data_IF_328373465410
#
_entry.id   IF_328373465410
#
_cell.length_a   1.000
_cell.length_b   1.000
_cell.length_c   1.000
_cell.angle_alpha   90.00
_cell.angle_beta   90.00
_cell.angle_gamma   90.00
#
_symmetry.space_group_name_H-M   'P 1'
#
loop_
_entity.id
_entity.type
_entity.pdbx_description
1 polymer ?
#
# COMPACT_ATOMS: atom_id res chain seq x y z
N UNK A 1 31.57 -64.58 -31.38
CA UNK A 1 30.40 -64.07 -32.39
C UNK A 1 29.19 -63.40 -30.92
N UNK A 2 28.77 -64.75 -30.10
CA UNK A 2 27.47 -64.65 -29.52
C UNK A 2 27.35 -63.37 -28.45
N UNK A 3 28.86 -63.15 -28.24
CA UNK A 3 29.20 -62.24 -27.00
C UNK A 3 29.11 -60.57 -27.54
N UNK A 4 29.52 -60.52 -28.97
CA UNK A 4 29.15 -59.35 -29.33
C UNK A 4 27.76 -58.83 -29.64
N UNK A 5 27.17 -60.03 -30.22
CA UNK A 5 25.71 -59.73 -30.36
C UNK A 5 24.97 -58.96 -29.08
N UNK A 6 25.43 -59.64 -27.94
CA UNK A 6 24.46 -59.46 -26.75
C UNK A 6 24.96 -57.59 -26.33
N UNK A 7 25.96 -57.32 -26.82
CA UNK A 7 26.38 -56.28 -26.83
C UNK A 7 25.78 -55.00 -27.51
N UNK A 8 25.98 -55.22 -28.93
CA UNK A 8 25.23 -54.65 -29.53
C UNK A 8 24.04 -54.28 -29.46
N UNK A 9 23.06 -55.55 -29.07
CA UNK A 9 21.60 -55.39 -28.47
C UNK A 9 21.39 -54.59 -27.10
N UNK A 10 22.55 -54.50 -26.07
CA UNK A 10 22.44 -53.44 -25.10
C UNK A 10 22.58 -52.25 -25.08
N UNK A 11 23.81 -51.93 -26.41
CA UNK A 11 23.87 -50.34 -26.72
C UNK A 11 22.98 -49.91 -27.54
N UNK A 12 21.88 -50.82 -28.13
CA UNK A 12 21.11 -50.73 -28.79
C UNK A 12 19.87 -50.46 -28.26
N UNK A 13 19.23 -51.39 -27.20
CA UNK A 13 17.91 -50.48 -26.23
C UNK A 13 18.78 -49.59 -25.48
N UNK A 14 19.85 -48.97 -24.84
CA UNK A 14 20.26 -48.37 -24.06
C UNK A 14 20.05 -46.75 -24.81
N UNK A 15 20.16 -46.94 -25.89
CA UNK A 15 19.94 -45.98 -27.09
C UNK A 15 18.19 -45.41 -27.47
N UNK A 16 17.47 -46.74 -27.57
CA UNK A 16 16.19 -46.36 -27.28
C UNK A 16 15.41 -45.73 -25.93
N UNK A 17 16.27 -46.43 -25.08
CA UNK A 17 15.51 -45.84 -23.74
C UNK A 17 16.47 -44.62 -23.30
N UNK A 18 17.39 -43.90 -23.70
CA UNK A 18 17.79 -42.46 -23.85
C UNK A 18 17.40 -41.08 -24.57
N UNK A 19 16.79 -41.90 -25.73
CA UNK A 19 16.43 -41.06 -26.66
C UNK A 19 14.38 -40.71 -26.49
N UNK A 20 14.15 -41.32 -25.51
CA UNK A 20 12.64 -41.30 -24.89
C UNK A 20 12.35 -40.72 -23.94
N UNK A 21 13.92 -40.69 -22.74
CA UNK A 21 13.65 -39.56 -21.66
C UNK A 21 13.72 -38.19 -22.07
N UNK A 22 14.78 -37.66 -23.12
CA UNK A 22 15.87 -36.67 -23.65
C UNK A 22 14.64 -36.18 -24.39
N UNK A 23 13.47 -36.71 -25.11
CA UNK A 23 12.37 -35.63 -25.67
C UNK A 23 11.05 -35.54 -24.45
N UNK A 24 11.44 -36.02 -23.32
CA UNK A 24 10.21 -35.42 -22.72
C UNK A 24 10.57 -34.25 -21.35
N UNK A 25 11.73 -34.54 -21.59
CA UNK A 25 12.25 -33.29 -20.61
C UNK A 25 12.27 -31.20 -20.66
N UNK A 26 11.60 -31.37 -22.24
CA UNK A 26 11.25 -30.19 -23.21
C UNK A 26 9.99 -30.01 -23.50
N UNK A 27 9.38 -31.08 -23.40
CA UNK A 27 8.12 -30.97 -24.01
C UNK A 27 7.08 -29.94 -23.76
N UNK A 28 7.33 -29.37 -22.20
CA UNK A 28 6.12 -28.80 -21.58
C UNK A 28 7.73 -27.80 -21.02
N UNK A 29 8.36 -27.01 -21.44
CA UNK A 29 9.46 -26.06 -20.75
C UNK A 29 9.38 -24.51 -21.14
N UNK A 30 8.30 -24.44 -22.38
CA UNK A 30 7.80 -23.21 -22.73
C UNK A 30 6.68 -23.30 -21.66
N UNK A 31 5.45 -23.87 -21.38
CA UNK A 31 4.63 -23.95 -20.84
C UNK A 31 4.68 -23.74 -19.48
N UNK A 32 5.75 -24.42 -18.75
CA UNK A 32 5.90 -23.74 -17.93
C UNK A 32 6.88 -22.97 -17.36
N UNK A 33 7.73 -22.24 -18.35
CA UNK A 33 7.64 -20.83 -18.14
C UNK A 33 6.67 -19.90 -18.54
N UNK A 34 5.66 -20.14 -19.28
CA UNK A 34 4.78 -18.95 -19.13
C UNK A 34 4.15 -19.28 -18.07
N UNK A 35 3.90 -20.35 -17.80
CA UNK A 35 2.92 -20.24 -16.34
C UNK A 35 3.83 -19.85 -15.02
N UNK A 36 5.15 -19.76 -15.11
CA UNK A 36 6.00 -19.07 -14.05
C UNK A 36 6.31 -17.45 -14.26
N UNK A 37 5.74 -16.70 -15.58
CA UNK A 37 5.43 -15.61 -15.54
C UNK A 37 4.10 -15.07 -15.47
N UNK A 38 2.61 -16.26 -15.51
CA UNK A 38 1.84 -15.67 -14.83
C UNK A 38 1.81 -15.65 -13.42
N UNK A 39 2.53 -16.92 -13.11
CA UNK A 39 2.29 -17.00 -10.96
C UNK A 39 3.19 -15.23 -10.81
N UNK A 40 4.39 -14.94 -11.31
CA UNK A 40 5.21 -13.70 -11.25
C UNK A 40 4.17 -12.91 -11.21
N UNK A 41 3.06 -12.53 -12.22
CA UNK A 41 2.07 -11.58 -12.44
C UNK A 41 1.09 -11.83 -11.12
N UNK A 42 0.58 -12.82 -11.05
CA UNK A 42 -0.42 -12.86 -9.68
C UNK A 42 0.28 -12.70 -8.83
N UNK A 43 1.44 -12.71 -8.34
CA UNK A 43 1.79 -12.30 -6.58
C UNK A 43 2.52 -10.86 -6.77
N UNK A 44 2.09 -10.49 -7.84
CA UNK A 44 3.12 -9.16 -7.70
C UNK A 44 2.22 -8.13 -6.92
N UNK A 45 2.85 -6.89 -6.38
CA UNK A 45 2.55 -5.68 -6.16
C UNK A 45 1.50 -5.07 -6.39
N UNK A 46 1.02 -4.42 -5.91
CA UNK A 46 0.02 -3.60 -6.55
C UNK A 46 0.31 -2.11 -5.83
N UNK A 47 1.28 -1.29 -6.49
CA UNK A 47 1.87 -0.13 -5.57
C UNK A 47 1.17 1.33 -5.10
N UNK A 48 1.12 1.64 -4.28
CA UNK A 48 0.65 2.88 -4.22
C UNK A 48 0.87 4.20 -4.58
N UNK A 49 0.18 4.97 -5.63
CA UNK A 49 0.39 6.18 -6.12
C UNK A 49 1.18 7.05 -5.32
N UNK A 50 2.06 7.65 -6.24
CA UNK A 50 2.82 8.26 -5.44
C UNK A 50 2.86 9.67 -6.68
N UNK A 51 3.62 10.90 -5.69
CA UNK A 51 3.68 12.13 -6.17
C UNK A 51 4.78 12.81 -6.66
N UNK A 52 5.23 13.26 -7.32
CA UNK A 52 6.68 13.97 -7.66
C UNK A 52 6.34 15.37 -6.43
N UNK A 53 7.69 15.84 -6.36
CA UNK A 53 7.79 16.49 -5.12
C UNK A 53 7.74 17.70 -6.18
N UNK A 54 8.51 17.76 -7.17
CA UNK A 54 8.65 18.86 -8.27
C UNK A 54 7.86 18.51 -9.61
N UNK A 55 6.67 19.07 -9.89
CA UNK A 55 5.62 18.28 -11.08
C UNK A 55 6.26 18.77 -12.10
N UNK A 56 6.49 19.78 -12.26
CA UNK A 56 7.66 20.12 -13.53
C UNK A 56 8.89 19.37 -14.08
N UNK A 57 9.29 18.84 -12.73
CA UNK A 57 10.47 18.57 -12.92
C UNK A 57 10.20 16.43 -13.26
N UNK A 58 10.78 16.43 -13.97
CA UNK A 58 10.68 14.77 -14.63
C UNK A 58 11.83 13.47 -13.92
N UNK A 59 12.36 14.41 -13.64
CA UNK A 59 13.81 13.47 -12.53
C UNK A 59 13.66 13.84 -11.30
N UNK A 60 12.81 14.59 -10.70
CA UNK A 60 12.11 14.60 -9.00
C UNK A 60 11.60 13.46 -8.61
N UNK A 61 12.39 13.31 -7.33
CA UNK A 61 12.04 12.32 -6.05
C UNK A 61 10.38 12.54 -5.89
N UNK A 62 9.63 10.84 -5.83
CA UNK A 62 8.68 10.88 -5.34
C UNK A 62 8.37 11.26 -3.97
N UNK A 63 6.86 11.16 -3.27
CA UNK A 63 6.81 10.94 -1.84
C UNK A 63 5.32 9.99 -2.29
N UNK A 64 4.59 9.63 -0.96
CA UNK A 64 3.56 9.51 -0.87
C UNK A 64 2.07 10.38 -0.99
N UNK A 65 1.38 10.18 -1.35
CA UNK A 65 -0.08 11.79 -1.78
C UNK A 65 0.29 11.94 -0.04
N UNK A 66 -0.29 11.11 1.03
CA UNK A 66 -0.45 11.21 2.21
C UNK A 66 0.97 12.28 2.79
N UNK A 67 1.91 12.14 2.47
CA UNK A 67 3.12 12.92 2.82
C UNK A 67 3.14 13.83 2.71
N UNK A 68 2.82 14.34 0.90
CA UNK A 68 2.52 15.94 -0.08
C UNK A 68 1.52 16.28 1.07
N UNK A 69 0.43 16.10 1.10
CA UNK A 69 -0.88 16.05 1.50
C UNK A 69 -0.41 17.15 3.15
N UNK A 70 -0.23 16.03 3.68
CA UNK A 70 0.02 16.64 4.75
C UNK A 70 1.16 17.64 5.47
N UNK A 71 2.23 17.23 4.46
CA UNK A 71 2.96 18.74 4.37
C UNK A 71 2.49 20.07 3.43
N UNK A 72 1.40 20.28 2.91
CA UNK A 72 1.00 21.30 2.56
C UNK A 72 -0.22 21.85 3.33
N UNK A 73 -0.91 20.95 4.01
CA UNK A 73 -1.25 21.43 5.65
C UNK A 73 -1.03 21.92 6.95
N UNK A 74 0.00 21.30 6.56
CA UNK A 74 1.38 22.15 7.99
C UNK A 74 1.45 23.50 7.25
N UNK A 75 1.58 23.40 6.18
CA UNK A 75 2.72 25.19 5.68
C UNK A 75 1.53 25.89 5.95
N UNK A 76 0.02 25.49 5.37
CA UNK A 76 -1.03 26.13 5.89
C UNK A 76 -1.68 26.36 7.11
N UNK A 77 -1.43 25.70 7.63
CA UNK A 77 -1.72 25.76 9.36
C UNK A 77 -0.72 26.92 9.75
N UNK A 78 0.81 26.86 9.44
CA UNK A 78 2.06 27.49 10.06
C UNK A 78 1.65 29.19 9.71
N UNK A 79 1.12 29.12 8.17
CA UNK A 79 0.86 30.46 7.72
C UNK A 79 -0.12 31.08 8.69
N UNK A 80 -1.55 30.23 8.91
CA UNK A 80 -2.23 30.76 9.55
C UNK A 80 -2.20 30.85 10.97
N UNK A 81 -1.15 30.63 11.58
CA UNK A 81 -0.62 30.57 12.97
C UNK A 81 -0.21 32.03 13.22
N UNK A 82 0.22 32.53 12.18
CA UNK A 82 1.23 34.11 12.16
C UNK A 82 -0.05 35.23 11.95
N UNK A 83 -0.94 35.07 12.04
CA UNK A 83 -2.24 35.93 12.25
C UNK A 83 -2.91 36.23 13.02
N UNK A 84 -2.60 34.77 13.95
CA UNK A 84 -3.68 33.95 15.08
C UNK A 84 -3.88 35.18 15.89
N UNK A 85 -5.49 35.57 16.68
CA UNK A 85 -6.01 36.65 17.68
C UNK A 85 -4.84 36.23 18.60
N UNK A 86 -4.85 37.32 19.40
CA UNK A 86 -3.77 37.49 20.80
C UNK A 86 -4.38 36.60 21.37
N UNK A 87 -5.40 36.12 21.74
CA UNK A 87 -5.87 35.17 23.05
C UNK A 87 -5.71 33.80 22.53
N UNK A 88 -5.59 33.75 21.49
CA UNK A 88 -5.67 32.29 20.82
C UNK A 88 -3.71 31.81 21.15
N UNK A 89 -3.27 33.02 20.80
CA UNK A 89 -1.56 32.96 21.00
C UNK A 89 -1.30 32.97 21.99
N UNK A 90 -2.04 33.11 23.34
CA UNK A 90 -1.96 32.89 24.59
C UNK A 90 -2.00 31.76 24.92
N UNK A 91 -3.08 30.76 24.51
CA UNK A 91 -3.18 29.37 24.79
C UNK A 91 -2.47 28.49 23.91
N UNK A 92 -1.63 29.05 22.58
CA UNK A 92 -0.57 27.86 22.28
C UNK A 92 0.91 28.38 22.91
N UNK A 93 1.19 30.13 23.92
CA UNK A 93 2.46 30.00 24.68
C UNK A 93 2.34 29.29 26.19
N UNK A 94 1.38 29.77 26.89
CA UNK A 94 0.89 29.33 27.98
C UNK A 94 0.39 28.31 28.12
N UNK A 95 1.61 26.97 27.90
CA UNK A 95 1.65 25.82 28.01
C UNK A 95 1.23 25.29 29.73
N UNK A 96 1.32 26.07 30.59
CA UNK A 96 1.00 25.02 31.89
C UNK A 96 -0.39 25.68 32.11
N UNK A 97 -0.89 26.74 31.35
CA UNK A 97 -1.99 27.33 32.28
C UNK A 97 -3.56 27.20 31.16
N UNK A 98 -2.86 26.52 30.15
CA UNK A 98 -3.67 25.46 28.89
C UNK A 98 -3.21 24.22 28.95
N UNK A 99 -2.63 23.23 30.02
CA UNK A 99 -2.48 21.84 29.85
C UNK A 99 -3.37 20.85 29.29
N UNK A 100 -4.93 21.29 29.27
CA UNK A 100 -5.90 20.26 29.17
C UNK A 100 -6.54 20.86 28.18
N UNK A 101 -7.63 20.10 27.75
CA UNK A 101 -8.96 20.69 26.48
C UNK A 101 -9.86 21.45 27.60
N UNK A 102 -10.04 20.96 29.13
CA UNK A 102 -10.92 21.11 30.10
C UNK A 102 -10.51 23.03 29.75
N UNK A 103 -9.36 23.42 30.33
CA UNK A 103 -8.81 24.68 30.58
C UNK A 103 -9.15 25.48 29.18
N UNK A 104 -8.83 25.27 27.84
CA UNK A 104 -9.20 25.71 26.98
C UNK A 104 -10.49 26.49 26.66
N UNK A 105 -11.41 25.38 27.29
CA UNK A 105 -12.86 25.46 27.07
C UNK A 105 -13.43 26.47 28.10
N UNK A 106 -12.97 26.36 28.96
CA UNK A 106 -13.38 27.07 30.29
C UNK A 106 -12.71 28.99 30.22
N UNK A 107 -11.88 28.58 29.36
CA UNK A 107 -11.34 30.20 28.90
C UNK A 107 -12.31 30.81 27.56
N UNK A 108 -13.03 30.08 27.31
CA UNK A 108 -13.83 30.14 25.79
C UNK A 108 -13.29 29.99 24.59
N UNK A 109 -12.18 29.43 24.26
CA UNK A 109 -11.19 29.47 23.05
C UNK A 109 -11.01 28.35 22.63
N UNK A 110 -11.69 28.06 22.30
CA UNK A 110 -11.85 26.58 21.77
C UNK A 110 -12.37 26.76 20.09
N UNK A 111 -12.95 27.76 20.20
CA UNK A 111 -13.67 28.34 18.76
C UNK A 111 -12.44 27.91 17.47
N UNK A 112 -11.48 28.17 17.91
CA UNK A 112 -10.13 27.89 16.83
C UNK A 112 -10.06 26.57 16.90
N UNK A 113 -10.20 25.56 17.53
CA UNK A 113 -9.39 24.56 17.64
C UNK A 113 -10.58 23.23 17.22
N UNK A 114 -11.04 23.28 15.76
CA UNK A 114 -12.32 22.57 15.62
C UNK A 114 -12.01 21.20 15.41
N UNK A 115 -11.47 20.40 16.04
CA UNK A 115 -11.61 18.84 16.38
C UNK A 115 -12.27 18.60 17.85
N UNK A 116 -12.07 19.42 18.62
CA UNK A 116 -12.68 19.46 19.63
C UNK A 116 -11.57 18.54 21.18
N UNK A 117 -10.52 18.18 20.60
CA UNK A 117 -9.25 17.50 21.32
C UNK A 117 -8.33 18.31 21.81
N UNK A 118 -7.37 17.75 22.97
CA UNK A 118 -6.46 18.79 22.95
C UNK A 118 -5.43 18.19 22.10
N UNK A 119 -5.31 17.04 21.66
CA UNK A 119 -4.09 16.95 20.66
C UNK A 119 -3.42 17.63 19.72
N UNK A 120 -4.78 18.55 18.84
CA UNK A 120 -4.77 19.86 18.10
C UNK A 120 -4.25 21.10 18.88
N UNK A 121 -4.06 21.16 20.03
CA UNK A 121 -3.80 22.15 20.69
C UNK A 121 -2.46 21.91 20.47
N UNK A 122 -1.71 20.56 20.86
CA UNK A 122 -0.75 20.68 21.14
C UNK A 122 0.60 20.60 19.61
N UNK A 123 -0.45 19.86 18.40
CA UNK A 123 -0.17 19.74 17.24
C UNK A 123 0.26 21.58 16.84
N UNK A 124 -0.82 22.50 17.05
CA UNK A 124 -0.80 23.99 16.45
C UNK A 124 0.70 24.56 17.73
N UNK A 125 0.99 24.45 18.37
CA UNK A 125 1.50 24.46 19.14
C UNK A 125 2.85 24.40 19.06
N UNK A 126 3.63 23.09 18.60
CA UNK A 126 4.17 22.52 17.44
C UNK A 126 4.87 23.04 16.05
N UNK A 127 4.05 23.94 15.84
CA UNK A 127 3.89 24.47 14.62
C UNK A 127 4.11 25.93 14.64
N UNK A 128 3.75 26.01 16.04
CA UNK A 128 3.75 28.09 16.21
C UNK A 128 5.13 27.75 16.73
N UNK A 129 5.70 26.72 17.64
CA UNK A 129 7.30 26.52 18.04
C UNK A 129 7.88 26.73 16.58
N UNK A 130 7.96 26.54 15.71
CA UNK A 130 8.47 26.47 14.58
C UNK A 130 8.07 27.79 13.42
N UNK A 131 7.69 29.04 14.32
CA UNK A 131 7.80 30.32 13.73
C UNK A 131 8.12 31.09 14.91
N UNK A 132 8.41 31.25 16.22
CA UNK A 132 8.63 31.63 17.42
C UNK A 132 10.21 31.10 17.79
N UNK A 133 10.83 30.10 17.98
CA UNK A 133 12.34 29.66 18.15
C UNK A 133 13.28 30.51 17.72
N UNK A 134 13.78 30.74 18.24
CA UNK A 134 15.32 31.51 18.21
C UNK A 134 16.22 30.65 17.81
N UNK A 135 15.98 29.80 16.53
CA UNK A 135 16.62 28.75 15.73
C UNK A 135 16.84 29.78 14.16
N UNK A 136 18.17 29.43 13.51
CA UNK A 136 17.89 30.12 12.29
C UNK A 136 17.21 29.52 11.44
N UNK A 137 16.64 28.84 10.97
CA UNK A 137 15.61 28.22 9.76
C UNK A 137 14.04 29.12 10.36
N UNK A 138 13.56 28.77 11.82
CA UNK A 138 12.84 30.25 12.26
C UNK A 138 12.94 31.32 12.11
N UNK A 139 13.93 32.09 12.19
CA UNK A 139 14.83 33.27 12.16
C UNK A 139 14.18 33.52 10.59
N UNK A 140 15.12 32.94 9.64
CA UNK A 140 14.85 33.16 7.98
C UNK A 140 13.65 33.14 7.75
N UNK A 141 12.89 32.04 8.04
CA UNK A 141 11.56 32.24 7.80
C UNK A 141 10.55 33.73 8.35
N UNK A 142 10.98 34.17 9.60
CA UNK A 142 10.07 35.54 10.12
C UNK A 142 11.22 36.71 9.24
N UNK A 143 11.69 36.78 9.07
CA UNK A 143 12.26 37.73 7.78
C UNK A 143 12.25 37.65 6.61
N UNK A 144 12.06 36.34 6.39
CA UNK A 144 11.41 36.32 4.41
C UNK A 144 9.77 37.01 4.86
N UNK A 145 9.39 36.99 5.85
CA UNK A 145 7.43 37.19 5.58
C UNK A 145 7.85 38.58 6.12
N UNK A 146 8.34 39.31 7.33
CA UNK A 146 8.58 40.17 7.74
C UNK A 146 8.07 40.08 9.05
N UNK A 147 7.66 38.97 9.87
CA UNK A 147 6.95 38.37 11.38
C UNK A 147 7.46 39.15 12.35
N UNK A 148 6.50 39.51 13.09
CA UNK A 148 4.93 39.21 13.35
C UNK A 148 4.57 40.55 12.52
N UNK A 149 3.13 40.31 11.77
CA UNK A 149 2.29 41.61 11.34
C UNK A 149 1.91 42.19 12.57
N UNK A 150 1.81 43.68 12.14
CA UNK A 150 1.13 44.44 12.46
C UNK A 150 -0.56 44.28 12.75
N UNK A 151 -1.10 44.24 13.99
CA UNK A 151 -2.52 43.35 14.13
C UNK A 151 -3.48 43.86 13.17
N UNK A 152 -3.13 45.65 12.69
CA UNK A 152 -4.46 45.62 11.92
C UNK A 152 -4.14 45.03 10.28
N UNK A 153 -3.07 44.49 9.90
CA UNK A 153 -2.44 43.95 9.03
C UNK A 153 -3.16 42.12 9.18
N UNK A 154 -2.42 41.28 10.27
CA UNK A 154 -3.27 40.04 10.48
C UNK A 154 -4.74 40.11 10.49
N UNK A 155 -5.54 40.96 11.15
CA UNK A 155 -6.92 41.33 10.95
C UNK A 155 -7.59 40.86 9.69
N UNK A 156 -6.82 41.43 8.73
CA UNK A 156 -7.19 41.40 7.08
C UNK A 156 -6.91 40.74 6.61
N UNK A 157 -6.03 39.57 6.80
CA UNK A 157 -5.21 38.44 6.57
C UNK A 157 -5.48 37.14 7.08
N UNK A 158 -6.39 37.30 8.07
CA UNK A 158 -7.12 36.21 8.69
C UNK A 158 -7.94 35.29 8.29
N UNK A 159 -9.50 36.44 7.89
CA UNK A 159 -9.88 35.63 7.09
C UNK A 159 -9.71 34.65 6.14
N UNK A 160 -8.56 35.34 4.43
CA UNK A 160 -8.09 34.54 3.58
C UNK A 160 -7.06 33.11 4.13
N UNK A 161 -6.44 32.98 4.99
CA UNK A 161 -5.70 31.97 5.96
C UNK A 161 -6.89 31.09 6.21
N UNK A 162 -7.62 31.46 6.87
CA UNK A 162 -9.00 30.78 7.49
C UNK A 162 -9.61 29.95 6.23
N UNK A 163 -10.10 30.73 5.24
CA UNK A 163 -10.32 30.12 4.00
C UNK A 163 -9.63 28.84 3.47
N UNK A 164 -8.23 29.43 3.61
CA UNK A 164 -6.95 28.21 3.01
C UNK A 164 -6.98 27.25 3.89
N UNK A 165 -6.61 27.41 5.43
CA UNK A 165 -6.95 26.20 6.12
C UNK A 165 -8.09 25.09 6.14
N UNK A 166 -9.37 25.61 5.81
CA UNK A 166 -10.29 24.67 5.74
C UNK A 166 -10.08 24.37 4.34
N UNK A 167 -10.09 24.59 3.33
CA UNK A 167 -10.07 24.26 2.66
C UNK A 167 -8.54 22.96 2.19
N UNK A 168 -7.77 23.36 2.58
CA UNK A 168 -6.65 22.35 3.02
C UNK A 168 -6.98 21.27 3.67
N UNK A 169 -7.76 21.49 4.62
CA UNK A 169 -8.26 19.82 5.54
C UNK A 169 -9.41 19.30 5.16
N UNK A 170 -10.26 20.11 4.13
CA UNK A 170 -10.94 19.47 3.32
C UNK A 170 -10.21 18.47 2.30
N UNK A 171 -9.37 19.20 1.49
CA UNK A 171 -8.46 18.08 0.62
C UNK A 171 -7.96 17.39 1.34
N UNK A 172 -7.21 17.46 2.63
CA UNK A 172 -6.82 15.81 3.05
C UNK A 172 -7.79 15.27 3.65
N UNK A 173 -9.03 15.15 3.73
CA UNK A 173 -9.90 14.59 4.15
C UNK A 173 -10.31 13.79 2.60
N UNK A 174 -10.38 14.55 1.56
CA UNK A 174 -11.01 14.24 0.31
C UNK A 174 -9.68 13.01 -0.34
N UNK A 175 -8.49 13.05 0.23
CA UNK A 175 -7.14 12.83 -0.22
C UNK A 175 -7.09 11.51 0.70
N UNK A 176 -7.79 11.39 2.02
CA UNK A 176 -7.71 10.39 2.63
C UNK A 176 -8.64 9.02 2.13
N UNK A 177 -9.51 9.62 1.98
CA UNK A 177 -10.88 8.73 1.35
C UNK A 177 -10.42 8.43 -0.14
N UNK A 178 -10.11 9.14 -0.80
CA UNK A 178 -9.53 8.58 -1.67
C UNK A 178 -8.16 7.35 -1.76
N UNK A 179 -7.04 7.43 -1.18
CA UNK A 179 -6.59 6.62 -1.11
C UNK A 179 -6.63 4.90 -0.02
N UNK A 180 -8.32 5.39 1.09
CA UNK A 180 -8.74 4.47 1.08
C UNK A 180 -9.50 3.74 0.26
N UNK A 181 -10.31 4.02 -0.87
CA UNK A 181 -10.91 3.38 -1.75
C UNK A 181 -9.82 2.95 -2.76
N UNK A 182 -8.30 3.90 -2.94
CA UNK A 182 -7.69 2.93 -3.82
C UNK A 182 -7.03 1.59 -3.14
N UNK A 183 -6.62 1.74 -1.85
CA UNK A 183 -6.30 0.45 -1.16
C UNK A 183 -7.59 -0.84 -0.78
N UNK A 184 -8.68 -0.20 -0.32
CA UNK A 184 -9.59 -1.37 -1.00
C UNK A 184 -9.76 -2.17 -2.86
N UNK A 185 -9.49 -1.02 -3.56
CA UNK A 185 -9.55 -1.74 -4.84
C UNK A 185 -7.95 -3.04 -5.44
N UNK A 186 -7.22 -2.19 -4.75
CA UNK A 186 -5.66 -3.04 -4.48
C UNK A 186 -6.06 -4.16 -4.00
N UNK A 187 -6.77 -4.45 -2.63
CA UNK A 187 -7.13 -5.60 -2.22
C UNK A 187 -8.26 -6.49 -3.05
N UNK A 188 -8.83 -5.80 -3.58
CA UNK A 188 -10.19 -6.36 -4.23
C UNK A 188 -9.72 -7.22 -5.59
N UNK A 189 -8.54 -6.29 -6.29
CA UNK A 189 -7.83 -7.23 -7.06
C UNK A 189 -6.76 -8.45 -6.84
N UNK A 190 -6.07 -8.11 -5.64
CA UNK A 190 -5.33 -9.22 -5.42
C UNK A 190 -6.06 -10.77 -4.96
N UNK A 191 -7.65 -10.26 -4.32
CA UNK A 191 -8.14 -11.68 -3.84
C UNK A 191 -8.30 -12.34 -4.95
N UNK A 192 -8.49 -12.26 -6.34
CA UNK A 192 -9.39 -13.27 -7.14
C UNK A 192 -8.06 -13.51 -8.29
N UNK A 193 -6.55 -12.55 -7.94
CA UNK A 193 -5.53 -13.16 -8.30
C UNK A 193 -5.07 -14.32 -7.60
N UNK A 194 -5.01 -14.56 -6.37
CA UNK A 194 -4.71 -15.17 -5.49
C UNK A 194 -5.90 -16.36 -5.30
N UNK A 195 -6.96 -16.41 -5.95
CA UNK A 195 -8.07 -17.33 -6.47
C UNK A 195 -7.67 -18.11 -7.23
N UNK A 196 -7.59 -17.33 -8.77
CA UNK A 196 -6.66 -17.82 -10.20
C UNK A 196 -5.69 -19.03 -9.81
N UNK A 197 -4.33 -18.61 -8.59
CA UNK A 197 -3.20 -18.74 -8.76
C UNK A 197 -3.94 -20.02 -7.87
N UNK A 198 -4.60 -20.24 -6.16
CA UNK A 198 -4.68 -21.45 -5.50
C UNK A 198 -5.72 -22.03 -5.41
N UNK A 199 -6.71 -21.54 -6.30
CA UNK A 199 -8.03 -21.59 -5.80
C UNK A 199 -9.15 -21.28 -5.14
N UNK A 200 -10.40 -21.50 -5.48
CA UNK A 200 -11.32 -20.72 -4.40
C UNK A 200 -11.43 -21.09 -3.01
N UNK A 201 -10.45 -22.38 -2.46
CA UNK A 201 -10.30 -22.99 -1.47
C UNK A 201 -9.54 -21.69 -0.70
N UNK A 202 -8.51 -21.47 -1.24
CA UNK A 202 -7.36 -20.66 -0.40
C UNK A 202 -7.97 -19.00 -0.24
N UNK A 203 -8.69 -18.78 -1.46
CA UNK A 203 -9.53 -17.59 -1.57
C UNK A 203 -10.33 -17.38 -0.30
N UNK A 204 -10.99 -18.50 0.01
CA UNK A 204 -12.20 -18.42 1.08
C UNK A 204 -11.60 -18.82 2.23
N UNK A 205 -9.78 -19.12 2.54
CA UNK A 205 -9.50 -19.17 3.78
C UNK A 205 -9.20 -17.78 4.28
N UNK A 206 -9.21 -17.11 2.94
CA UNK A 206 -8.67 -15.65 3.85
C UNK A 206 -9.89 -14.54 4.24
N UNK A 207 -10.13 -14.78 5.37
CA UNK A 207 -11.48 -14.07 6.40
C UNK A 207 -11.51 -12.65 6.60
N UNK A 208 -10.57 -12.14 5.53
CA UNK A 208 -10.53 -10.28 5.99
C UNK A 208 -9.22 -10.02 5.22
N UNK A 209 -9.60 -8.82 4.60
CA UNK A 209 -9.10 -8.18 3.67
C UNK A 209 -7.72 -7.22 4.57
N UNK A 210 -7.67 -7.57 5.80
CA UNK A 210 -6.45 -7.36 6.75
C UNK A 210 -4.86 -8.46 6.36
N UNK A 211 -5.39 -9.47 5.69
CA UNK A 211 -4.81 -10.42 5.31
C UNK A 211 -4.10 -10.19 4.07
N UNK A 212 -4.82 -9.39 3.32
CA UNK A 212 -4.53 -8.73 1.90
C UNK A 212 -3.87 -7.70 1.65
N UNK A 213 -2.06 -8.09 1.68
CA UNK A 213 -1.11 -7.36 1.47
C UNK A 213 -0.93 -6.90 0.16
N UNK A 214 -1.58 -6.21 -0.42
CA UNK A 214 -1.70 -6.26 -1.94
C UNK A 214 -0.68 -4.76 -2.49
N UNK A 215 0.19 -4.15 -0.87
CA UNK A 215 1.09 -3.40 -1.53
C UNK A 215 2.86 -4.16 -1.29
N UNK A 216 2.66 -5.30 -0.76
CA UNK A 216 3.49 -6.61 -1.14
C UNK A 216 3.74 -7.67 -1.89
N UNK A 217 4.86 -8.13 -1.95
CA UNK A 217 5.03 -9.21 -2.89
C UNK A 217 4.16 -10.06 -2.00
N UNK A 218 3.49 -10.80 -2.52
CA UNK A 218 2.21 -12.45 -1.95
C UNK A 218 3.28 -14.02 -1.56
N UNK A 219 3.53 -13.27 -0.25
CA UNK A 219 4.33 -14.76 -0.13
C UNK A 219 3.88 -15.70 0.54
N UNK A 220 2.86 -15.13 0.86
CA UNK A 220 2.02 -16.64 1.74
C UNK A 220 1.93 -17.54 0.95
N UNK A 221 1.50 -18.87 1.59
CA UNK A 221 1.25 -20.21 0.64
C UNK A 221 -0.11 -20.53 1.28
N UNK A 222 -0.96 -21.64 0.89
CA UNK A 222 -2.25 -21.97 1.05
C UNK A 222 -2.08 -23.07 2.22
N UNK A 223 -2.60 -23.21 3.25
CA UNK A 223 -2.68 -24.39 4.41
C UNK A 223 -2.95 -25.58 3.28
N UNK A 224 -2.43 -26.75 3.49
CA UNK A 224 -2.52 -27.97 3.10
C UNK A 224 -3.86 -28.07 3.03
N UNK A 225 -5.34 -27.47 3.57
CA UNK A 225 -6.64 -28.06 3.28
C UNK A 225 -6.99 -26.64 2.28
N UNK A 226 -6.26 -26.09 2.08
CA UNK A 226 -6.76 -24.92 1.46
C UNK A 226 -6.14 -24.80 -0.10
N UNK A 227 -4.95 -25.84 -0.48
CA UNK A 227 -3.98 -26.34 -1.75
C UNK A 227 -4.90 -26.96 -2.77
N UNK A 228 -5.22 -26.30 -4.07
CA UNK A 228 -5.45 -27.34 -5.49
C UNK A 228 -5.18 -28.85 -5.19
N UNK A 229 -5.97 -29.24 -4.70
CA UNK A 229 -6.32 -31.33 -4.72
C UNK A 229 -5.92 -31.28 -3.42
N UNK A 230 -5.81 -30.48 -2.30
CA UNK A 230 -5.60 -30.85 -1.08
C UNK A 230 -6.66 -31.86 -0.39
N UNK A 231 -7.65 -32.38 -1.81
CA UNK A 231 -8.01 -33.52 -0.82
C UNK A 231 -8.13 -35.25 -2.00
N UNK A 232 -7.18 -34.58 -2.32
CA UNK A 232 -6.55 -36.15 -3.78
C UNK A 232 -5.86 -36.88 -2.88
N UNK A 233 -6.09 -38.16 -2.32
CA UNK A 233 -5.41 -39.32 -2.02
C UNK A 233 -5.55 -40.25 -2.67
N UNK A 234 -5.20 -39.47 -4.38
CA UNK A 234 -5.14 -40.18 -5.61
C UNK A 234 -3.92 -40.14 -5.97
N UNK A 235 -4.17 -41.18 -7.04
CA UNK A 235 -2.63 -40.97 -7.79
C UNK A 235 -2.32 -39.73 -8.71
N UNK A 236 -1.20 -39.73 -8.86
CA UNK A 236 -1.37 -38.01 -9.96
C UNK A 236 -2.03 -38.63 -11.45
N UNK A 237 -2.45 -39.26 -12.13
CA UNK A 237 -3.60 -39.54 -13.11
C UNK A 237 -4.73 -39.18 -12.84
N UNK A 238 -5.42 -39.16 -11.75
CA UNK A 238 -6.60 -38.93 -10.87
C UNK A 238 -6.38 -37.57 -10.64
N UNK A 239 -5.34 -36.68 -9.83
CA UNK A 239 -5.33 -35.51 -9.95
C UNK A 239 -5.62 -34.63 -11.19
N UNK A 240 -4.69 -34.87 -12.29
CA UNK A 240 -4.42 -34.14 -13.41
C UNK A 240 -5.65 -34.70 -14.75
N UNK A 241 -6.75 -35.27 -14.11
CA UNK A 241 -7.67 -35.25 -15.29
C UNK A 241 -8.44 -34.19 -15.31
N UNK A 242 -8.89 -33.20 -16.49
CA UNK A 242 -9.91 -32.21 -16.30
C UNK A 242 -10.63 -32.77 -15.48
N UNK A 243 -11.13 -31.70 -15.45
CA UNK A 243 -12.32 -31.56 -14.26
C UNK A 243 -13.69 -31.06 -15.13
N UNK A 244 -14.65 -31.46 -15.34
CA UNK A 244 -15.69 -30.85 -15.83
C UNK A 244 -16.32 -29.40 -14.90
N UNK A 245 -16.88 -28.67 -15.82
CA UNK A 245 -16.74 -27.32 -15.59
C UNK A 245 -16.96 -27.14 -13.83
N UNK A 246 -17.91 -27.58 -13.32
CA UNK A 246 -18.74 -27.54 -11.49
C UNK A 246 -17.52 -27.74 -10.68
N UNK A 247 -16.05 -28.68 -11.19
CA UNK A 247 -15.66 -29.14 -10.27
C UNK A 247 -13.92 -28.72 -10.38
N UNK A 248 -13.94 -27.61 -11.54
CA UNK A 248 -12.77 -26.72 -11.93
C UNK A 248 -12.01 -25.82 -10.97
N UNK A 249 -12.96 -25.49 -10.18
CA UNK A 249 -12.20 -24.56 -9.43
C UNK A 249 -11.35 -24.81 -8.28
N UNK A 250 -10.51 -25.96 -7.44
CA UNK A 250 -9.41 -26.05 -7.00
C UNK A 250 -8.88 -27.67 -7.62
N UNK A 251 -8.84 -27.49 -9.04
CA UNK A 251 -8.46 -28.90 -10.08
C UNK A 251 -7.62 -27.96 -11.21
N UNK A 252 -6.88 -28.63 -11.97
CA UNK A 252 -6.05 -28.48 -12.89
C UNK A 252 -7.46 -27.67 -13.88
N UNK A 253 -7.26 -26.66 -14.70
CA UNK A 253 -8.05 -25.75 -15.08
C UNK A 253 -9.02 -24.39 -14.71
N UNK A 254 -9.26 -24.94 -13.36
CA UNK A 254 -9.38 -23.40 -12.09
C UNK A 254 -8.13 -22.98 -11.10
N UNK A 255 -7.15 -23.51 -10.89
CA UNK A 255 -6.41 -22.69 -10.41
C UNK A 255 -4.48 -23.34 -10.67
N UNK A 256 -3.62 -21.84 -10.98
CA UNK A 256 -2.85 -22.47 -11.93
C UNK A 256 -1.83 -22.96 -10.82
N UNK A 257 -1.86 -22.86 -9.70
CA UNK A 257 -0.60 -23.95 -9.32
C UNK A 257 -1.34 -25.44 -9.48
N UNK A 258 -2.31 -25.90 -9.36
CA UNK A 258 -2.63 -27.21 -9.80
C UNK A 258 -2.09 -27.84 -11.44
N UNK A 259 -2.59 -26.62 -11.98
CA UNK A 259 -2.06 -26.46 -13.92
C UNK A 259 -0.34 -27.44 -13.33
N UNK A 260 0.09 -26.08 -12.73
CA UNK A 260 1.47 -26.30 -12.83
C UNK A 260 2.00 -27.77 -12.48
N UNK A 261 1.56 -28.06 -10.72
CA UNK A 261 1.51 -29.61 -10.85
C UNK A 261 0.98 -30.57 -12.04
N UNK A 262 0.15 -30.30 -12.33
CA UNK A 262 -0.22 -31.61 -13.57
C UNK A 262 0.54 -31.63 -14.93
N UNK A 263 1.26 -30.30 -15.56
CA UNK A 263 2.37 -29.91 -16.59
C UNK A 263 3.53 -30.62 -16.29
#
# INVERSE_FOLDING_TARGET
>A
MQQLTEILLAIALSIIFVARYTSAADQNAKEFKDMCALVKLLIKTIPDAVVALEPTNPSSDTTSIEKAVSGIVKRIKKLNLTVVEQEIEEVLKEKTKYDSWQKVKDAKRDGYFKTGEYKTVEELRKIYDEIIKNDPPAQQWRATYKLPFPEAKGQKLRPAFRQLSEAALALQSESQTLQNRARTSQNAALRPALSALYGKAYEKSLTSDGQLKATELWAEKPPKAAFPCATATAQHTQMCTPASTAAAANRPGGALAADIICL
#
